data_IF_182047355958
#
_entry.id   IF_182047355958
#
_cell.length_a   1.000
_cell.length_b   1.000
_cell.length_c   1.000
_cell.angle_alpha   90.00
_cell.angle_beta   90.00
_cell.angle_gamma   90.00
#
_symmetry.space_group_name_H-M   'P 1'
#
loop_
_entity.id
_entity.type
_entity.pdbx_description
1 polymer ?
#
# COMPACT_ATOMS: atom_id res chain seq x y z
N UNK A 1 40.34 -4.20 20.92
CA UNK A 1 41.46 -3.61 20.93
C UNK A 1 42.90 -3.47 20.88
N UNK A 2 43.57 -4.91 20.28
CA UNK A 2 44.77 -4.92 20.10
C UNK A 2 45.78 -4.31 18.94
N UNK A 3 45.30 -4.00 18.38
CA UNK A 3 46.08 -3.28 17.30
C UNK A 3 46.65 -1.97 17.16
N UNK A 4 46.48 -0.85 18.38
CA UNK A 4 47.45 -0.15 18.09
C UNK A 4 47.74 -0.10 19.48
N UNK A 5 48.99 0.54 19.85
CA UNK A 5 49.70 1.04 20.73
C UNK A 5 49.10 1.92 22.21
N UNK A 6 49.30 2.17 23.14
CA UNK A 6 48.80 3.67 23.86
C UNK A 6 48.76 4.92 22.57
N UNK A 7 49.57 5.33 22.54
CA UNK A 7 49.92 6.70 21.57
C UNK A 7 49.29 6.65 20.32
N UNK A 8 49.25 5.52 19.65
CA UNK A 8 48.41 5.97 18.34
C UNK A 8 46.82 5.73 18.97
N UNK A 9 46.14 5.39 19.61
CA UNK A 9 44.98 5.60 20.61
C UNK A 9 44.57 6.88 21.27
N UNK A 10 45.37 7.39 21.78
CA UNK A 10 45.55 8.64 22.19
C UNK A 10 45.48 9.92 21.19
N UNK A 11 46.37 9.54 19.78
CA UNK A 11 46.70 10.70 19.03
C UNK A 11 45.52 10.49 17.70
N UNK A 12 44.68 9.32 17.48
CA UNK A 12 43.28 8.76 16.94
C UNK A 12 42.19 10.01 17.44
N UNK A 13 42.60 10.02 19.18
CA UNK A 13 41.55 10.17 19.58
C UNK A 13 41.08 11.87 19.53
N UNK A 14 42.59 12.41 19.95
CA UNK A 14 42.49 13.72 19.20
C UNK A 14 42.45 14.60 18.17
N UNK A 15 42.79 13.46 16.71
CA UNK A 15 42.44 13.50 15.99
C UNK A 15 40.70 13.99 15.24
N UNK A 16 40.29 12.79 16.46
CA UNK A 16 38.60 12.72 16.21
C UNK A 16 37.89 14.19 16.44
N UNK A 17 38.88 14.36 17.84
CA UNK A 17 37.71 14.95 19.09
C UNK A 17 37.58 16.47 18.89
N UNK A 18 39.34 16.93 18.47
CA UNK A 18 40.04 18.28 18.80
C UNK A 18 40.32 18.56 16.96
N UNK A 19 40.71 17.80 16.09
CA UNK A 19 40.69 18.11 14.63
C UNK A 19 39.21 18.00 13.79
N UNK A 20 38.79 17.64 14.84
CA UNK A 20 37.12 16.64 14.09
C UNK A 20 36.87 15.95 12.61
N UNK A 21 37.74 15.13 12.98
CA UNK A 21 38.18 14.44 11.58
C UNK A 21 36.80 12.91 11.79
N UNK A 22 36.56 12.49 10.31
CA UNK A 22 35.33 11.70 10.74
C UNK A 22 35.34 10.64 11.12
N UNK A 23 34.93 9.67 11.47
CA UNK A 23 35.27 8.06 12.06
C UNK A 23 35.65 7.54 10.51
N UNK A 24 35.12 7.61 9.67
CA UNK A 24 34.60 7.08 8.41
C UNK A 24 36.30 7.42 7.73
N UNK A 25 36.65 8.38 7.71
CA UNK A 25 38.78 8.69 7.32
C UNK A 25 39.52 8.43 8.30
N UNK A 26 39.02 7.92 9.50
CA UNK A 26 39.97 7.86 10.61
C UNK A 26 40.29 5.98 10.13
N UNK A 27 38.97 5.60 10.47
CA UNK A 27 38.99 3.84 9.70
C UNK A 27 40.07 4.05 8.00
N UNK A 28 39.51 4.46 7.59
CA UNK A 28 40.33 4.31 6.26
C UNK A 28 42.29 4.48 6.35
N UNK A 29 42.47 5.64 6.72
CA UNK A 29 44.12 6.28 7.26
C UNK A 29 44.47 4.61 7.89
N UNK A 30 43.75 4.41 9.15
CA UNK A 30 44.58 3.27 9.88
C UNK A 30 43.82 2.21 9.34
N UNK A 31 43.11 1.61 8.47
CA UNK A 31 42.69 0.73 7.68
C UNK A 31 42.51 -0.31 9.64
N UNK A 32 41.28 0.11 9.84
CA UNK A 32 40.24 -0.73 11.10
C UNK A 32 39.00 -0.80 10.75
N UNK A 33 38.32 -1.34 11.57
CA UNK A 33 37.40 -1.66 11.67
C UNK A 33 36.51 -0.42 12.02
N UNK A 34 35.41 0.06 11.26
CA UNK A 34 34.96 1.67 11.41
C UNK A 34 33.73 1.46 13.17
N UNK A 35 33.06 0.22 13.18
CA UNK A 35 32.17 0.29 14.61
C UNK A 35 33.45 0.12 16.00
N UNK A 36 34.27 -0.84 15.83
CA UNK A 36 35.59 -0.93 16.68
C UNK A 36 36.67 0.17 17.02
N UNK A 37 36.10 0.94 16.04
CA UNK A 37 37.11 2.51 15.93
C UNK A 37 36.33 3.68 16.69
N UNK A 38 34.71 3.65 16.46
CA UNK A 38 33.76 4.25 17.20
C UNK A 38 33.87 4.00 18.66
N UNK A 39 33.44 2.55 18.55
CA UNK A 39 33.77 2.34 20.35
C UNK A 39 34.85 2.74 21.18
N UNK A 40 36.44 2.78 20.38
CA UNK A 40 37.03 2.54 21.37
C UNK A 40 36.94 4.73 21.87
N UNK A 41 36.80 5.57 20.39
CA UNK A 41 36.64 6.90 20.90
C UNK A 41 35.59 7.20 21.89
N UNK A 42 34.45 6.30 21.62
CA UNK A 42 33.46 6.77 22.55
C UNK A 42 33.58 6.51 24.38
N UNK A 43 34.55 5.22 24.36
CA UNK A 43 34.90 4.24 25.31
C UNK A 43 35.98 5.46 26.19
N UNK A 44 36.91 6.22 25.34
CA UNK A 44 38.17 7.31 25.76
C UNK A 44 37.33 8.79 26.45
N UNK A 45 36.42 8.91 25.39
CA UNK A 45 35.30 10.36 25.64
C UNK A 45 34.50 9.85 27.30
N UNK A 46 33.81 8.87 27.21
CA UNK A 46 33.20 8.72 28.47
C UNK A 46 33.84 8.31 29.46
N UNK A 47 35.51 7.72 29.62
CA UNK A 47 36.03 7.41 31.02
C UNK A 47 37.62 8.41 31.35
N UNK A 48 37.72 8.79 30.09
CA UNK A 48 39.31 9.31 29.52
C UNK A 48 40.21 8.61 29.05
N UNK A 49 41.30 8.82 29.35
CA UNK A 49 41.97 8.11 28.46
C UNK A 49 43.13 6.70 29.40
N UNK A 50 42.64 7.40 31.08
CA UNK A 50 42.79 6.25 32.00
C UNK A 50 41.81 5.03 31.82
N UNK A 51 41.06 4.68 30.88
CA UNK A 51 40.38 3.37 30.06
C UNK A 51 41.32 2.59 29.63
N UNK A 52 42.30 3.05 29.09
CA UNK A 52 43.24 2.31 27.98
C UNK A 52 44.34 1.39 28.48
N UNK A 53 44.77 1.67 30.09
CA UNK A 53 45.18 1.25 31.27
C UNK A 53 44.85 0.25 32.18
N UNK A 54 44.38 -0.16 31.74
CA UNK A 54 42.90 -1.53 32.66
C UNK A 54 44.01 -3.16 32.54
N UNK A 55 43.84 -3.09 33.51
CA UNK A 55 44.26 -4.77 33.31
C UNK A 55 43.24 -5.95 32.87
N UNK A 56 43.71 -7.08 32.47
CA UNK A 56 42.52 -7.98 32.00
C UNK A 56 41.46 -8.14 32.89
N UNK A 57 40.56 -8.05 32.65
CA UNK A 57 39.57 -8.02 34.44
C UNK A 57 38.54 -9.56 34.36
N UNK A 58 39.31 -10.29 35.16
CA UNK A 58 37.86 -11.49 35.67
C UNK A 58 36.62 -11.17 35.75
N UNK A 59 35.36 -10.87 34.90
CA UNK A 59 34.10 -10.32 35.56
C UNK A 59 33.29 -11.51 36.63
N UNK A 60 33.01 -11.25 37.25
CA UNK A 60 32.22 -11.95 37.99
C UNK A 60 30.94 -12.89 37.71
N UNK A 61 30.28 -13.52 38.24
CA UNK A 61 28.88 -14.40 37.87
C UNK A 61 27.52 -13.30 37.73
N UNK A 62 27.58 -12.38 38.86
CA UNK A 62 26.56 -10.90 38.89
C UNK A 62 26.73 -10.15 38.29
N UNK A 63 28.31 -9.39 37.96
CA UNK A 63 28.23 -9.00 37.29
C UNK A 63 28.15 -9.16 36.11
N UNK A 64 27.94 -10.34 34.84
CA UNK A 64 27.75 -10.37 34.13
C UNK A 64 26.62 -10.89 33.74
N UNK A 65 25.40 -11.40 35.18
CA UNK A 65 24.34 -11.52 34.84
C UNK A 65 23.47 -9.89 34.87
N UNK A 66 24.25 -9.05 35.46
CA UNK A 66 23.48 -7.10 35.81
C UNK A 66 23.61 -6.84 34.20
N UNK A 67 25.33 -6.86 33.77
CA UNK A 67 25.27 -6.57 32.15
C UNK A 67 24.16 -6.89 31.55
N UNK A 68 24.11 -8.50 31.05
CA UNK A 68 22.72 -9.34 30.48
C UNK A 68 22.03 -8.76 30.81
N UNK A 69 21.39 -8.73 31.93
CA UNK A 69 19.98 -8.27 32.10
C UNK A 69 19.68 -6.54 31.58
N UNK A 70 20.58 -5.90 32.03
CA UNK A 70 20.37 -4.69 31.46
C UNK A 70 20.19 -4.39 29.77
N UNK A 71 21.03 -5.32 28.75
CA UNK A 71 21.01 -5.54 27.79
C UNK A 71 19.93 -6.27 26.97
N UNK A 72 19.33 -6.66 27.51
CA UNK A 72 18.00 -7.36 27.47
C UNK A 72 17.00 -6.78 27.54
N UNK A 73 16.51 -6.38 28.79
CA UNK A 73 15.38 -5.58 29.39
C UNK A 73 15.39 -4.13 29.32
N UNK A 74 16.79 -3.05 28.74
CA UNK A 74 16.41 -1.68 28.36
C UNK A 74 16.09 -1.56 27.46
N UNK A 75 15.44 -0.55 27.25
CA UNK A 75 15.90 0.08 25.95
C UNK A 75 17.14 0.88 24.91
N UNK A 76 18.05 0.23 25.79
CA UNK A 76 19.38 1.15 24.94
C UNK A 76 19.86 -0.14 24.42
N UNK A 77 20.98 -0.28 23.20
CA UNK A 77 21.44 -1.23 22.86
C UNK A 77 22.50 -1.61 23.61
N UNK A 78 22.90 -3.49 23.33
CA UNK A 78 23.62 -3.70 23.86
C UNK A 78 25.37 -3.21 23.57
N UNK A 79 25.32 -2.29 22.86
CA UNK A 79 26.95 -1.42 22.43
C UNK A 79 26.88 0.01 23.58
N UNK A 80 25.41 0.34 23.87
CA UNK A 80 25.44 1.16 24.62
C UNK A 80 25.42 0.84 26.25
N UNK A 81 25.22 -0.13 26.41
CA UNK A 81 25.19 -1.18 27.91
C UNK A 81 26.69 -1.37 27.97
N UNK A 82 27.22 -2.00 26.85
CA UNK A 82 28.91 -2.16 26.74
C UNK A 82 29.85 -1.53 27.17
N UNK A 83 29.45 0.21 26.71
CA UNK A 83 30.17 1.27 26.55
C UNK A 83 29.86 1.89 28.36
N UNK A 84 28.65 2.16 28.69
CA UNK A 84 28.31 2.62 30.32
C UNK A 84 28.59 1.75 31.17
N UNK A 85 28.65 0.23 30.99
CA UNK A 85 29.53 -0.72 31.81
C UNK A 85 31.24 -0.62 31.90
N UNK A 86 32.04 0.00 30.75
CA UNK A 86 32.88 0.02 30.31
C UNK A 86 34.37 -1.00 29.83
N UNK A 87 33.44 -1.73 29.23
CA UNK A 87 33.81 -2.96 28.46
C UNK A 87 35.03 -2.95 27.77
N UNK A 88 35.89 -3.58 27.60
CA UNK A 88 37.35 -3.02 26.68
C UNK A 88 36.85 -4.03 25.03
N UNK A 89 35.90 -4.10 25.00
CA UNK A 89 35.74 -4.41 23.64
C UNK A 89 33.92 -4.63 23.21
N UNK A 90 33.66 -3.78 22.19
CA UNK A 90 32.32 -3.88 21.67
C UNK A 90 31.59 -5.62 21.79
N UNK A 91 32.32 -6.74 21.32
CA UNK A 91 31.89 -7.52 21.69
C UNK A 91 31.90 -8.25 22.85
N UNK A 92 32.33 -8.04 23.95
CA UNK A 92 32.07 -8.89 24.96
C UNK A 92 30.65 -9.42 25.33
N UNK A 93 30.03 -8.18 25.57
CA UNK A 93 28.70 -8.53 25.95
C UNK A 93 27.91 -8.76 24.72
N UNK A 94 28.51 -8.99 23.31
CA UNK A 94 27.48 -9.76 22.32
C UNK A 94 28.27 -11.46 23.00
N UNK A 95 29.24 -12.00 23.38
CA UNK A 95 29.46 -13.20 23.06
C UNK A 95 28.65 -13.51 24.59
N UNK A 96 28.75 -12.60 25.74
CA UNK A 96 28.21 -13.25 26.70
C UNK A 96 26.36 -13.34 26.29
N UNK A 97 26.16 -12.54 25.39
CA UNK A 97 24.62 -12.31 25.67
C UNK A 97 24.64 -13.54 24.49
N UNK A 98 25.39 -14.24 23.23
CA UNK A 98 25.30 -15.66 22.78
C UNK A 98 25.36 -16.67 23.57
N UNK A 99 26.50 -17.06 24.39
CA UNK A 99 26.84 -17.63 25.63
C UNK A 99 25.39 -18.08 26.17
N UNK A 100 25.26 -16.74 26.64
CA UNK A 100 23.45 -16.90 27.74
C UNK A 100 22.28 -17.47 26.91
N UNK A 101 21.86 -17.18 25.99
CA UNK A 101 21.11 -18.01 25.14
C UNK A 101 21.69 -19.70 24.82
N UNK A 102 22.49 -19.80 23.99
CA UNK A 102 23.14 -21.49 24.26
C UNK A 102 23.06 -21.89 25.63
N UNK A 103 23.64 -21.20 26.79
CA UNK A 103 23.31 -22.29 28.11
C UNK A 103 21.96 -21.92 29.05
N UNK A 104 20.50 -22.15 27.92
CA UNK A 104 19.51 -22.03 28.21
C UNK A 104 18.95 -20.24 29.27
N UNK A 105 19.85 -19.41 28.76
CA UNK A 105 19.73 -18.26 30.10
C UNK A 105 19.99 -18.21 31.14
N UNK A 106 21.53 -18.84 31.24
CA UNK A 106 21.85 -19.11 32.54
C UNK A 106 23.22 -18.65 32.33
N UNK A 107 24.06 -17.88 33.14
CA UNK A 107 25.29 -17.59 33.19
C UNK A 107 26.60 -18.56 33.39
N UNK A 108 26.98 -18.98 32.88
CA UNK A 108 28.48 -19.95 33.21
C UNK A 108 29.59 -19.41 33.15
N UNK A 109 30.73 -19.48 34.63
CA UNK A 109 31.73 -19.04 34.11
C UNK A 109 32.90 -20.24 34.00
N UNK A 110 33.29 -20.31 33.03
CA UNK A 110 34.32 -21.77 32.33
C UNK A 110 35.50 -21.07 32.79
N UNK A 111 35.99 -22.15 34.22
CA UNK A 111 37.37 -21.80 34.79
C UNK A 111 38.67 -22.32 33.49
N UNK A 112 39.56 -21.87 33.88
CA UNK A 112 40.53 -21.67 32.72
C UNK A 112 41.93 -22.75 33.24
N UNK A 113 41.95 -23.70 32.22
CA UNK A 113 42.83 -24.81 32.70
C UNK A 113 42.41 -25.92 31.79
N UNK A 114 42.92 -26.96 31.35
CA UNK A 114 42.78 -28.38 30.76
C UNK A 114 41.84 -29.30 32.13
N UNK A 115 40.80 -29.54 32.19
CA UNK A 115 40.67 -30.50 33.13
C UNK A 115 41.05 -31.63 32.98
N UNK A 116 41.13 -32.49 34.11
CA UNK A 116 41.57 -33.56 34.40
C UNK A 116 40.33 -34.71 33.72
N UNK A 117 41.19 -35.57 32.87
CA UNK A 117 40.21 -36.42 31.91
C UNK A 117 38.42 -36.44 32.98
N UNK A 118 38.53 -37.31 34.39
CA UNK A 118 37.85 -37.86 35.10
C UNK A 118 36.18 -36.11 35.49
N UNK A 119 37.10 -35.11 35.42
CA UNK A 119 36.36 -33.88 36.17
C UNK A 119 35.31 -33.03 34.60
N UNK A 120 35.73 -34.38 33.42
CA UNK A 120 34.93 -33.90 31.82
C UNK A 120 33.67 -34.35 32.16
N UNK A 121 33.43 -35.74 33.15
CA UNK A 121 32.30 -36.53 33.11
C UNK A 121 31.51 -35.70 34.15
N UNK A 122 31.74 -35.47 35.41
CA UNK A 122 30.88 -34.87 36.29
C UNK A 122 30.61 -33.77 35.68
N UNK A 123 31.13 -32.32 35.01
CA UNK A 123 30.48 -31.18 34.98
C UNK A 123 29.90 -31.60 34.06
N UNK A 124 29.62 -32.56 32.73
CA UNK A 124 28.50 -32.87 31.69
C UNK A 124 27.36 -33.06 32.64
N UNK A 125 27.48 -33.86 33.38
CA UNK A 125 26.65 -34.64 34.78
C UNK A 125 25.49 -33.63 35.40
N UNK A 126 26.19 -32.59 35.71
CA UNK A 126 25.30 -31.43 36.97
C UNK A 126 25.37 -30.32 35.76
N UNK A 127 24.71 -30.45 34.77
CA UNK A 127 24.59 -29.40 33.65
C UNK A 127 23.10 -30.09 33.46
N UNK A 128 22.18 -31.13 33.29
CA UNK A 128 21.82 -31.60 32.92
C UNK A 128 20.40 -31.73 34.48
N UNK A 129 20.66 -31.77 35.43
CA UNK A 129 20.06 -31.94 36.78
C UNK A 129 19.46 -30.30 37.60
N UNK A 130 18.64 -29.46 37.26
CA UNK A 130 17.76 -28.74 38.26
C UNK A 130 17.20 -27.86 37.10
N UNK A 131 15.40 -27.78 36.99
CA UNK A 131 14.82 -26.75 36.64
C UNK A 131 15.36 -25.33 37.86
N UNK A 132 15.98 -25.02 37.09
CA UNK A 132 16.35 -23.69 38.46
C UNK A 132 14.99 -22.71 37.62
N UNK A 133 13.48 -22.20 38.93
CA UNK A 133 12.77 -22.06 38.24
C UNK A 133 13.07 -20.16 37.56
N UNK A 134 13.91 -19.68 38.47
CA UNK A 134 14.93 -18.61 37.81
C UNK A 134 15.24 -18.25 36.24
N UNK A 135 15.73 -19.70 35.77
CA UNK A 135 15.65 -19.25 34.65
C UNK A 135 14.44 -19.49 33.63
N UNK A 136 13.81 -20.12 33.79
CA UNK A 136 12.51 -20.20 33.26
C UNK A 136 11.66 -19.07 32.83
N UNK A 137 11.50 -18.34 34.57
CA UNK A 137 11.03 -17.02 33.90
C UNK A 137 11.71 -16.28 33.64
N UNK A 138 13.01 -16.16 33.49
CA UNK A 138 13.85 -15.09 32.69
C UNK A 138 13.66 -15.63 31.33
N UNK A 139 13.62 -16.80 30.89
CA UNK A 139 13.54 -16.93 29.40
C UNK A 139 12.10 -16.38 28.89
N UNK A 140 11.07 -16.59 29.75
CA UNK A 140 9.65 -16.35 29.48
C UNK A 140 9.75 -14.55 29.48
N UNK A 141 10.21 -13.83 30.41
CA UNK A 141 10.82 -12.41 30.27
C UNK A 141 11.07 -11.84 29.21
N UNK A 142 12.25 -12.58 28.60
CA UNK A 142 12.56 -12.51 27.39
C UNK A 142 11.88 -12.19 26.02
N UNK A 143 10.85 -13.43 26.21
CA UNK A 143 9.82 -13.42 24.76
C UNK A 143 9.30 -12.52 25.16
N UNK A 144 9.03 -12.11 25.82
CA UNK A 144 7.87 -10.91 26.58
C UNK A 144 8.28 -9.69 25.99
N UNK A 145 9.89 -9.08 26.17
CA UNK A 145 10.42 -8.23 26.11
C UNK A 145 10.31 -8.21 24.54
N UNK A 146 11.00 -9.29 23.63
CA UNK A 146 11.02 -9.60 22.37
C UNK A 146 9.90 -9.01 21.49
N UNK A 147 9.00 -9.58 22.09
CA UNK A 147 7.26 -9.36 21.64
C UNK A 147 6.58 -8.18 21.27
N UNK A 148 7.30 -6.89 22.78
CA UNK A 148 6.52 -5.97 22.50
C UNK A 148 7.63 -4.76 22.75
N UNK A 149 8.62 -5.03 22.79
CA UNK A 149 9.92 -3.85 22.27
C UNK A 149 9.54 -3.25 20.75
N UNK A 150 8.77 -4.00 19.70
CA UNK A 150 8.92 -2.88 18.25
C UNK A 150 7.25 -2.95 18.01
N UNK A 151 6.48 -3.66 18.99
CA UNK A 151 5.07 -3.23 18.96
C UNK A 151 3.96 -2.59 19.53
N UNK A 152 4.83 -2.10 20.53
CA UNK A 152 4.44 -0.59 21.48
C UNK A 152 4.67 0.78 21.36
N UNK A 153 5.28 0.70 20.71
CA UNK A 153 6.65 2.17 20.25
C UNK A 153 5.54 2.82 19.29
N UNK A 154 5.07 4.00 19.82
CA UNK A 154 3.82 4.60 19.04
C UNK A 154 2.79 4.56 19.34
N UNK A 155 2.35 3.31 19.91
CA UNK A 155 0.93 3.68 20.25
C UNK A 155 0.17 4.10 21.44
N UNK A 156 -1.39 4.45 20.97
CA UNK A 156 -2.11 5.14 22.37
C UNK A 156 -2.25 3.83 23.18
N UNK A 157 -2.71 4.16 24.22
CA UNK A 157 -2.51 3.78 25.74
C UNK A 157 -3.25 2.20 25.37
N UNK A 158 -4.65 2.90 25.12
CA UNK A 158 -5.60 1.72 24.89
C UNK A 158 -5.07 0.81 23.61
N UNK A 159 -4.24 0.99 22.72
CA UNK A 159 -3.98 0.09 21.55
C UNK A 159 -3.12 -1.01 21.46
N UNK A 160 -1.28 -0.08 23.07
CA UNK A 160 -0.66 -0.81 24.02
C UNK A 160 -1.05 -1.69 24.85
N UNK A 161 -2.25 -1.77 25.56
CA UNK A 161 -2.86 -2.75 26.32
C UNK A 161 -3.12 -3.76 25.39
N UNK A 162 -3.94 -3.66 24.52
CA UNK A 162 -4.12 -4.71 24.00
C UNK A 162 -3.16 -6.02 23.19
N UNK A 163 -2.29 -4.84 22.53
CA UNK A 163 -0.87 -5.91 22.56
C UNK A 163 -0.13 -6.72 23.76
N UNK A 164 -0.02 -5.55 24.49
CA UNK A 164 0.23 -6.56 25.70
C UNK A 164 -0.70 -7.62 26.49
N UNK A 165 -1.76 -7.43 26.45
CA UNK A 165 -2.71 -8.48 26.39
C UNK A 165 -2.51 -9.77 25.65
N UNK A 166 -2.32 -9.44 23.89
CA UNK A 166 -2.02 -10.57 23.08
C UNK A 166 -0.50 -11.16 23.34
N UNK A 167 0.16 -10.71 23.90
CA UNK A 167 1.30 -11.17 24.17
C UNK A 167 1.26 -11.64 25.22
N UNK A 168 0.90 -11.66 26.65
CA UNK A 168 0.89 -12.16 27.52
C UNK A 168 -0.05 -13.45 27.71
N UNK A 169 -1.07 -13.59 26.84
CA UNK A 169 -1.91 -14.53 26.17
C UNK A 169 -1.10 -15.86 25.09
N UNK A 170 -0.27 -15.01 24.36
CA UNK A 170 0.95 -16.55 23.52
C UNK A 170 1.98 -16.72 23.86
N UNK A 171 2.08 -16.41 25.42
CA UNK A 171 3.14 -16.87 26.31
C UNK A 171 2.41 -17.72 26.90
N UNK A 172 1.68 -17.39 27.75
CA UNK A 172 0.80 -18.66 28.71
C UNK A 172 0.57 -19.95 27.74
N UNK A 173 -0.07 -19.58 26.40
CA UNK A 173 -0.45 -20.88 25.88
C UNK A 173 1.05 -21.78 25.44
N UNK A 174 2.15 -20.77 24.77
CA UNK A 174 3.72 -21.30 24.33
C UNK A 174 4.19 -22.01 25.86
N UNK A 175 4.10 -21.55 26.53
CA UNK A 175 4.81 -21.59 28.00
C UNK A 175 4.50 -22.97 28.90
N UNK A 176 2.90 -23.00 28.50
CA UNK A 176 2.03 -23.61 28.63
C UNK A 176 2.13 -23.38 30.68
N UNK A 177 1.99 -21.90 31.09
CA UNK A 177 2.16 -21.85 32.58
C UNK A 177 0.74 -21.13 32.63
N UNK A 178 0.27 -20.33 34.11
CA UNK A 178 -0.62 -19.94 34.73
C UNK A 178 -0.02 -18.60 34.27
N UNK A 179 -1.91 -17.51 34.48
CA UNK A 179 -1.28 -16.25 34.13
C UNK A 179 -0.18 -15.68 35.36
N UNK A 180 -0.70 -16.33 36.57
CA UNK A 180 0.09 -15.65 37.48
C UNK A 180 1.42 -15.49 37.55
N UNK A 181 2.08 -16.45 36.66
CA UNK A 181 3.44 -17.04 36.56
C UNK A 181 3.61 -15.88 35.57
N UNK A 182 3.29 -16.01 34.81
CA UNK A 182 3.88 -14.97 33.05
C UNK A 182 3.83 -13.28 34.20
N UNK A 183 2.65 -12.38 34.92
CA UNK A 183 2.48 -11.62 35.27
C UNK A 183 3.69 -11.47 36.19
N UNK A 184 4.25 -12.56 37.09
CA UNK A 184 5.15 -12.62 38.44
C UNK A 184 6.47 -12.41 37.40
N UNK A 185 6.79 -13.00 36.39
CA UNK A 185 8.34 -12.76 35.51
C UNK A 185 8.73 -11.65 34.74
N UNK A 186 6.99 -11.02 34.71
CA UNK A 186 7.46 -9.73 34.00
C UNK A 186 7.73 -8.44 35.06
N UNK A 187 7.11 -9.06 36.15
CA UNK A 187 7.45 -7.88 37.16
C UNK A 187 8.54 -7.86 37.99
N UNK A 188 9.44 -8.84 37.39
CA UNK A 188 10.61 -9.26 38.06
C UNK A 188 11.74 -7.99 37.01
N UNK A 189 10.69 -7.28 36.03
CA UNK A 189 11.87 -6.42 35.72
C UNK A 189 11.13 -5.63 35.27
N UNK A 190 11.04 -4.43 35.85
CA UNK A 190 10.08 -2.87 36.04
C UNK A 190 10.16 -2.87 34.46
N UNK A 191 11.60 -2.54 33.95
CA UNK A 191 11.08 -1.44 32.48
C UNK A 191 10.18 -2.11 31.71
N UNK A 192 9.86 -3.15 31.61
CA UNK A 192 8.89 -4.06 31.10
C UNK A 192 7.52 -3.55 31.24
N UNK A 193 6.34 -3.22 30.36
CA UNK A 193 5.21 -2.24 30.06
C UNK A 193 4.39 -3.89 30.96
N UNK A 194 3.92 -3.43 32.52
CA UNK A 194 3.12 -4.15 32.79
C UNK A 194 1.67 -3.85 32.59
N UNK A 195 0.48 -5.16 32.83
CA UNK A 195 -1.03 -5.16 32.86
C UNK A 195 -1.60 -5.33 34.00
N UNK A 196 -2.61 -4.74 34.67
CA UNK A 196 -3.59 -5.40 35.41
C UNK A 196 -4.16 -6.77 35.30
N UNK A 197 -3.96 -7.66 36.63
CA UNK A 197 -4.97 -8.81 36.19
C UNK A 197 -6.21 -8.64 35.31
N UNK A 198 -7.06 -7.69 36.28
CA UNK A 198 -8.65 -7.17 35.92
C UNK A 198 -8.51 -6.22 34.70
N UNK A 199 -7.59 -6.16 34.26
CA UNK A 199 -7.62 -5.10 33.13
C UNK A 199 -7.39 -6.06 31.66
N UNK A 200 -6.11 -7.87 31.99
CA UNK A 200 -6.20 -8.47 30.78
C UNK A 200 -7.39 -9.15 30.99
N UNK A 201 -8.20 -9.37 31.98
CA UNK A 201 -9.51 -10.18 31.76
C UNK A 201 -10.78 -9.22 31.34
N UNK A 202 -10.08 -7.82 31.60
CA UNK A 202 -11.20 -7.32 30.92
C UNK A 202 -11.15 -6.82 29.21
N UNK A 203 -9.76 -7.27 28.95
CA UNK A 203 -9.41 -6.72 27.34
C UNK A 203 -9.72 -8.32 26.72
N UNK A 204 -9.64 -9.73 27.59
CA UNK A 204 -9.71 -10.74 26.65
C UNK A 204 -11.38 -11.21 26.54
N UNK A 205 -12.29 -10.76 27.54
CA UNK A 205 -13.65 -11.49 27.74
C UNK A 205 -14.48 -9.93 26.62
N UNK A 206 -13.54 -9.12 26.09
CA UNK A 206 -14.48 -7.96 25.26
C UNK A 206 -14.75 -8.54 23.96
N UNK A 207 -16.01 -8.86 24.17
CA UNK A 207 -16.90 -9.08 22.78
C UNK A 207 -16.13 -7.66 22.06
N UNK A 208 -15.89 -8.57 21.07
CA UNK A 208 -16.28 -7.13 19.40
C UNK A 208 -17.64 -6.56 19.57
N UNK A 209 -17.42 -5.53 19.95
CA UNK A 209 -19.15 -4.00 19.58
C UNK A 209 -19.10 -4.27 18.57
N UNK A 210 -20.36 -4.55 18.21
CA UNK A 210 -21.08 -4.66 16.81
C UNK A 210 -21.07 -3.00 16.52
N UNK A 211 -20.07 -2.99 15.15
CA UNK A 211 -20.22 -1.22 14.58
C UNK A 211 -21.35 -0.70 15.06
N UNK A 212 -20.99 0.53 15.65
CA UNK A 212 -22.48 1.51 15.91
C UNK A 212 -23.22 1.55 14.43
N UNK A 213 -22.89 1.54 13.38
CA UNK A 213 -23.66 1.82 11.65
C UNK A 213 -23.32 0.26 11.34
N UNK A 214 -24.18 -0.44 11.22
CA UNK A 214 -23.66 -1.82 10.88
C UNK A 214 -24.79 -1.59 9.63
N UNK A 215 -26.05 -1.28 9.78
CA UNK A 215 -26.66 -0.77 8.88
C UNK A 215 -25.95 0.07 7.23
N UNK A 216 -25.26 0.75 7.64
CA UNK A 216 -24.59 1.46 6.94
C UNK A 216 -23.44 1.36 6.20
N UNK A 217 -22.48 0.16 7.07
CA UNK A 217 -21.58 -0.70 6.55
C UNK A 217 -22.16 -2.00 6.05
N UNK A 218 -23.43 -2.66 6.02
CA UNK A 218 -24.38 -3.40 4.84
C UNK A 218 -24.68 -2.51 3.79
N UNK A 219 -24.79 -1.23 4.04
CA UNK A 219 -25.18 -0.58 2.49
C UNK A 219 -23.86 -0.28 1.57
N UNK A 220 -23.07 -0.35 2.53
CA UNK A 220 -21.91 0.08 1.44
C UNK A 220 -21.46 -0.81 0.68
N UNK A 221 -20.94 -2.01 1.40
CA UNK A 221 -21.44 -3.39 1.12
C UNK A 221 -22.27 -3.63 -0.21
N UNK A 222 -23.57 -3.50 -0.32
CA UNK A 222 -24.48 -3.90 -0.88
C UNK A 222 -24.23 -3.49 -2.39
N UNK A 223 -23.96 -1.73 -2.08
CA UNK A 223 -23.91 -0.82 -2.86
C UNK A 223 -22.39 -0.84 -3.93
N UNK A 224 -21.48 -1.61 -3.09
CA UNK A 224 -20.11 -1.93 -3.95
C UNK A 224 -20.12 -2.98 -4.58
N UNK A 225 -21.12 -3.95 -4.40
CA UNK A 225 -20.63 -5.08 -4.86
C UNK A 225 -21.79 -5.26 -6.22
N UNK A 226 -22.83 -4.32 -6.28
CA UNK A 226 -24.22 -4.10 -6.92
C UNK A 226 -23.13 -3.60 -8.48
N UNK A 227 -22.30 -2.51 -7.77
CA UNK A 227 -21.55 -2.26 -8.92
C UNK A 227 -20.16 -2.77 -9.30
N UNK A 228 -19.73 -3.91 -9.10
CA UNK A 228 -19.41 -5.34 -9.33
C UNK A 228 -17.95 -4.30 -8.39
N UNK A 229 -17.44 -3.82 -7.59
CA UNK A 229 -16.53 -3.24 -7.22
C UNK A 229 -15.86 -1.91 -8.26
N UNK A 230 -16.51 -1.09 -8.94
CA UNK A 230 -16.16 -0.22 -9.82
C UNK A 230 -15.87 1.28 -8.92
N UNK A 231 -17.15 1.20 -8.12
CA UNK A 231 -17.58 2.37 -7.16
C UNK A 231 -16.26 2.72 -6.13
N UNK A 232 -15.60 3.58 -6.16
CA UNK A 232 -15.04 4.09 -5.41
C UNK A 232 -15.82 4.95 -3.95
N UNK A 233 -15.50 5.07 -2.97
CA UNK A 233 -15.57 5.53 -1.45
C UNK A 233 -16.51 7.32 -2.25
N UNK A 234 -16.33 8.03 -3.18
CA UNK A 234 -17.58 9.31 -3.63
C UNK A 234 -18.56 9.10 -4.11
N UNK A 235 -18.52 7.56 -5.40
CA UNK A 235 -19.85 7.13 -5.74
C UNK A 235 -20.34 6.35 -4.81
N UNK A 236 -20.28 5.72 -3.91
CA UNK A 236 -20.77 5.12 -2.77
C UNK A 236 -21.39 6.34 -1.80
N UNK A 237 -20.92 7.63 -1.27
CA UNK A 237 -21.34 8.28 -1.02
C UNK A 237 -22.37 8.75 -1.60
N UNK A 238 -22.09 9.76 -2.81
CA UNK A 238 -23.29 10.07 -3.97
C UNK A 238 -24.73 9.00 -3.85
N UNK A 239 -24.13 7.76 -3.86
CA UNK A 239 -25.20 7.08 -4.18
C UNK A 239 -26.42 6.62 -2.17
N UNK A 240 -25.48 6.78 -1.52
CA UNK A 240 -26.35 6.75 -0.26
C UNK A 240 -26.63 7.91 0.15
N UNK A 241 -26.43 8.83 -0.34
CA UNK A 241 -27.24 10.86 -0.36
C UNK A 241 -28.24 10.49 -1.18
N UNK A 242 -28.24 9.98 -2.49
CA UNK A 242 -29.28 9.96 -3.29
C UNK A 242 -30.12 8.83 -2.59
N UNK A 243 -30.04 8.01 -1.97
CA UNK A 243 -31.07 7.22 -0.88
C UNK A 243 -31.09 7.89 0.43
N UNK A 244 -31.39 8.83 0.90
CA UNK A 244 -31.65 10.04 1.47
C UNK A 244 -30.94 9.96 2.97
N UNK A 245 -29.51 8.98 2.72
CA UNK A 245 -28.28 9.00 3.74
C UNK A 245 -28.06 10.57 4.37
N UNK A 246 -28.22 11.14 5.43
CA UNK A 246 -26.92 12.21 5.77
C UNK A 246 -25.96 11.55 6.24
N UNK A 247 -25.35 11.38 5.64
CA UNK A 247 -23.56 10.81 5.51
C UNK A 247 -22.69 12.01 4.53
N UNK A 248 -21.16 12.13 5.31
CA UNK A 248 -19.95 12.52 4.51
C UNK A 248 -19.34 11.45 3.85
N UNK A 249 -18.43 12.02 2.41
CA UNK A 249 -17.74 11.51 2.05
C UNK A 249 -16.25 10.60 3.23
N UNK A 250 -15.97 11.25 3.88
CA UNK A 250 -14.83 10.85 4.90
C UNK A 250 -15.76 9.77 5.22
N UNK A 251 -17.00 9.58 6.24
CA UNK A 251 -17.11 8.34 6.41
C UNK A 251 -17.10 7.07 5.75
N UNK A 252 -17.68 7.42 4.70
CA UNK A 252 -17.72 6.47 3.79
C UNK A 252 -16.20 5.43 3.53
N UNK A 253 -15.67 6.84 3.15
CA UNK A 253 -13.80 6.56 3.20
C UNK A 253 -13.14 5.69 4.14
N UNK A 254 -13.83 6.37 5.37
CA UNK A 254 -13.14 5.46 6.36
C UNK A 254 -13.78 3.61 6.78
N UNK A 255 -15.31 3.68 6.07
CA UNK A 255 -15.59 2.10 6.41
C UNK A 255 -15.05 1.75 5.90
N UNK A 256 -14.88 2.09 4.09
CA UNK A 256 -14.48 1.01 3.18
C UNK A 256 -13.31 0.79 3.68
N UNK A 257 -12.34 2.01 3.90
CA UNK A 257 -10.84 1.36 3.85
C UNK A 257 -10.43 0.39 5.31
N UNK A 258 -11.89 0.25 5.98
CA UNK A 258 -11.88 -0.48 7.51
C UNK A 258 -11.95 -2.23 7.00
N UNK A 259 -12.96 -2.06 6.18
CA UNK A 259 -13.60 -3.00 5.12
C UNK A 259 -12.55 -3.93 3.73
N UNK A 260 -11.70 -3.00 3.76
CA UNK A 260 -10.26 -3.69 2.55
C UNK A 260 -11.25 -3.45 1.07
N UNK A 261 -12.52 -2.51 0.96
CA UNK A 261 -13.02 -2.36 -0.27
C UNK A 261 -12.36 -1.21 -1.23
N UNK A 262 -11.72 -1.22 -2.37
CA UNK A 262 -11.01 -0.52 -3.26
C UNK A 262 -11.95 -0.75 -4.38
N UNK A 263 -12.54 0.85 -4.76
CA UNK A 263 -13.08 0.76 -6.06
C UNK A 263 -11.96 0.42 -7.24
N UNK A 264 -12.35 0.09 -8.27
CA UNK A 264 -11.37 0.16 -9.69
C UNK A 264 -10.59 1.54 -9.82
N UNK A 265 -9.14 1.22 -10.25
CA UNK A 265 -8.26 2.30 -10.65
C UNK A 265 -7.95 2.35 -12.12
N UNK A 266 -8.22 3.78 -12.67
CA UNK A 266 -7.12 3.51 -14.08
C UNK A 266 -5.98 3.45 -13.37
N UNK A 267 -5.07 2.62 -14.58
CA UNK A 267 -3.60 2.35 -14.41
C UNK A 267 -2.80 3.97 -15.16
N UNK A 268 -2.16 4.52 -15.11
CA UNK A 268 -1.55 5.60 -15.52
C UNK A 268 -0.55 5.40 -16.70
N UNK A 269 -1.56 4.77 -18.30
CA UNK A 269 -0.30 4.83 -18.99
C UNK A 269 0.55 6.03 -19.63
N UNK A 270 1.46 5.52 -20.09
CA UNK A 270 2.28 6.64 -21.14
C UNK A 270 1.63 6.53 -22.52
N UNK A 271 1.96 7.68 -23.07
CA UNK A 271 1.51 8.03 -24.43
C UNK A 271 2.37 7.64 -25.34
N UNK A 272 1.70 7.07 -26.79
CA UNK A 272 2.33 6.89 -27.31
C UNK A 272 1.36 7.41 -29.14
N UNK A 273 1.84 8.07 -30.24
CA UNK A 273 1.78 8.33 -31.47
C UNK A 273 1.74 7.62 -32.45
N UNK A 274 1.25 7.39 -33.78
CA UNK A 274 1.27 6.86 -34.57
C UNK A 274 1.33 8.29 -35.78
N UNK A 275 2.31 7.92 -36.93
CA UNK A 275 2.08 9.12 -38.13
C UNK A 275 1.91 8.87 -39.47
N UNK A 276 0.95 9.25 -39.92
CA UNK A 276 0.63 8.70 -41.34
C UNK A 276 0.11 9.75 -42.28
N UNK A 277 -0.22 10.16 -43.35
CA UNK A 277 -1.25 11.02 -44.04
C UNK A 277 -1.70 10.63 -45.06
N UNK A 278 -3.33 10.34 -45.30
CA UNK A 278 -4.07 10.09 -46.50
C UNK A 278 -5.32 10.33 -46.21
N UNK A 279 -5.43 11.45 -47.19
CA UNK A 279 -7.30 12.10 -47.45
C UNK A 279 -7.59 13.50 -47.16
N UNK A 280 -8.93 13.64 -47.40
CA UNK A 280 -9.19 15.24 -47.05
C UNK A 280 -10.07 15.25 -45.44
N UNK A 281 -9.56 16.57 -44.87
CA UNK A 281 -9.52 16.90 -43.69
C UNK A 281 -10.52 17.74 -43.22
N UNK A 282 -11.34 17.98 -42.00
CA UNK A 282 -12.18 19.06 -41.79
C UNK A 282 -11.28 19.62 -40.60
N UNK A 283 -11.99 20.92 -40.83
CA UNK A 283 -11.25 21.58 -39.78
C UNK A 283 -11.60 21.60 -37.80
N UNK A 284 -10.81 21.53 -36.98
CA UNK A 284 -11.16 21.65 -35.83
C UNK A 284 -11.76 22.78 -35.03
N UNK A 285 -13.05 22.21 -34.99
CA UNK A 285 -14.47 23.38 -34.11
C UNK A 285 -14.58 23.01 -32.44
N UNK A 286 -14.55 22.10 -32.53
CA UNK A 286 -14.34 22.19 -30.84
C UNK A 286 -13.35 22.52 -29.98
N UNK A 287 -12.25 22.47 -30.43
CA UNK A 287 -10.59 23.50 -29.56
C UNK A 287 -11.15 23.50 -28.56
N UNK A 288 -11.45 21.61 -28.15
CA UNK A 288 -11.25 21.02 -26.55
C UNK A 288 -12.26 21.81 -25.85
N UNK A 289 -13.25 22.76 -26.31
CA UNK A 289 -14.74 22.93 -25.74
C UNK A 289 -15.44 21.51 -25.53
N UNK A 290 -15.57 20.24 -25.03
CA UNK A 290 -16.04 19.43 -24.79
C UNK A 290 -17.65 19.66 -24.86
N UNK A 291 -17.85 20.51 -23.90
CA UNK A 291 -19.42 20.56 -22.95
C UNK A 291 -20.26 21.19 -24.16
N UNK A 292 -21.41 20.36 -24.16
CA UNK A 292 -22.16 20.64 -24.98
C UNK A 292 -23.23 21.08 -23.81
N UNK A 293 -24.20 21.93 -23.85
CA UNK A 293 -24.88 22.42 -22.62
C UNK A 293 -26.92 21.71 -22.97
N UNK A 294 -27.09 21.12 -24.10
CA UNK A 294 -28.09 19.89 -24.97
C UNK A 294 -27.52 19.00 -25.95
N UNK A 295 -28.27 18.07 -25.38
CA UNK A 295 -28.04 16.64 -26.03
C UNK A 295 -28.38 16.89 -27.65
N UNK A 296 -26.97 16.04 -28.40
CA UNK A 296 -27.27 16.13 -29.87
C UNK A 296 -26.55 17.51 -30.07
N UNK A 297 -25.86 18.21 -29.76
CA UNK A 297 -25.25 19.43 -30.32
C UNK A 297 -23.76 18.92 -30.62
N UNK A 298 -23.45 18.46 -29.45
CA UNK A 298 -21.59 17.78 -30.41
C UNK A 298 -21.58 16.10 -30.40
N UNK A 299 -21.15 15.58 -30.91
CA UNK A 299 -20.97 14.10 -30.79
C UNK A 299 -19.64 13.60 -31.36
N UNK A 300 -19.26 12.56 -30.48
CA UNK A 300 -17.83 12.30 -30.74
C UNK A 300 -17.97 10.75 -30.82
N UNK A 301 -17.05 10.73 -31.97
CA UNK A 301 -16.59 8.86 -32.39
C UNK A 301 -14.95 8.42 -32.24
N UNK A 302 -14.42 7.79 -31.67
CA UNK A 302 -13.25 6.90 -32.11
C UNK A 302 -13.83 5.36 -32.39
N UNK A 303 -12.64 5.01 -32.49
CA UNK A 303 -12.75 3.05 -32.50
C UNK A 303 -11.47 2.51 -31.90
N UNK A 304 -11.94 1.88 -31.01
CA UNK A 304 -11.34 1.32 -29.82
C UNK A 304 -10.96 -0.46 -30.10
N UNK A 305 -9.73 -1.07 -29.95
CA UNK A 305 -9.66 -2.43 -30.35
C UNK A 305 -9.62 -2.86 -28.93
N UNK A 306 -10.04 -3.99 -29.07
CA UNK A 306 -9.77 -5.37 -27.84
C UNK A 306 -9.38 -6.79 -28.17
N UNK A 307 -8.51 -7.26 -27.40
CA UNK A 307 -7.28 -8.23 -28.03
C UNK A 307 -7.66 -9.54 -27.23
N UNK A 308 -8.58 -10.35 -27.22
CA UNK A 308 -8.94 -11.66 -26.63
C UNK A 308 -8.16 -13.02 -27.54
N UNK A 309 -7.17 -13.77 -27.17
CA UNK A 309 -6.96 -15.26 -27.48
C UNK A 309 -5.96 -14.92 -28.97
N UNK A 310 -5.41 -13.90 -29.01
CA UNK A 310 -4.83 -13.57 -30.52
C UNK A 310 -5.85 -12.95 -31.23
N UNK A 311 -7.37 -13.20 -31.11
CA UNK A 311 -8.54 -12.11 -32.18
C UNK A 311 -8.57 -10.66 -31.81
N UNK A 312 -9.28 -10.13 -32.81
CA UNK A 312 -9.38 -8.64 -32.11
C UNK A 312 -10.27 -8.27 -32.36
N UNK A 313 -11.14 -7.36 -31.64
CA UNK A 313 -12.87 -7.12 -31.55
C UNK A 313 -12.65 -5.60 -31.62
N UNK A 314 -13.50 -4.41 -32.78
CA UNK A 314 -13.34 -3.71 -33.01
C UNK A 314 -14.90 -2.47 -31.99
N UNK A 315 -14.78 -1.85 -31.41
CA UNK A 315 -15.74 -1.06 -30.92
C UNK A 315 -15.90 0.28 -31.75
N UNK A 316 -17.07 1.01 -31.83
CA UNK A 316 -16.74 2.25 -32.57
C UNK A 316 -18.51 2.95 -32.03
N UNK A 317 -18.41 3.78 -31.16
CA UNK A 317 -19.54 4.47 -30.25
C UNK A 317 -19.25 5.82 -30.69
N UNK A 318 -20.12 6.32 -30.51
CA UNK A 318 -20.86 7.63 -30.62
C UNK A 318 -21.37 8.06 -28.83
N UNK A 319 -20.31 9.02 -28.36
CA UNK A 319 -20.39 9.78 -27.40
C UNK A 319 -21.54 11.17 -27.54
N UNK A 320 -22.13 11.67 -26.51
CA UNK A 320 -22.68 13.15 -26.69
C UNK A 320 -22.04 13.75 -25.53
N UNK A 321 -21.59 15.03 -26.34
CA UNK A 321 -20.96 16.06 -24.93
C UNK A 321 -21.76 16.81 -24.01
N UNK A 322 -23.49 16.35 -23.52
CA UNK A 322 -24.13 16.51 -22.57
C UNK A 322 -23.54 16.14 -21.28
N UNK A 323 -24.06 14.50 -21.24
CA UNK A 323 -23.80 14.14 -20.08
C UNK A 323 -23.06 12.96 -20.23
N UNK A 324 -22.44 13.13 -21.52
CA UNK A 324 -21.35 11.98 -22.21
C UNK A 324 -21.54 10.22 -22.26
N UNK A 325 -23.27 10.53 -22.79
CA UNK A 325 -24.13 8.93 -22.96
C UNK A 325 -24.22 8.35 -24.16
N UNK A 326 -23.67 7.27 -24.58
CA UNK A 326 -23.67 6.50 -25.21
C UNK A 326 -25.01 6.34 -26.34
N UNK A 327 -24.84 7.22 -27.50
CA UNK A 327 -25.90 6.95 -28.26
C UNK A 327 -25.91 6.30 -29.37
N UNK A 328 -25.01 5.65 -29.61
CA UNK A 328 -25.15 4.19 -30.43
C UNK A 328 -23.56 3.55 -30.53
N UNK A 329 -23.65 2.73 -30.64
CA UNK A 329 -22.31 2.11 -31.24
C UNK A 329 -22.68 0.61 -32.40
N UNK A 330 -21.41 0.61 -32.67
CA UNK A 330 -21.31 -1.19 -33.15
C UNK A 330 -20.08 -1.74 -33.05
N UNK A 331 -20.49 -3.28 -32.94
CA UNK A 331 -18.92 -3.56 -32.39
C UNK A 331 -19.15 -5.02 -33.94
N UNK A 332 -17.41 -4.69 -34.24
CA UNK A 332 -17.45 -5.83 -35.13
C UNK A 332 -16.08 -6.29 -35.03
N UNK A 333 -16.04 -7.70 -35.79
CA UNK A 333 -13.96 -8.25 -35.77
C UNK A 333 -13.22 -7.04 -37.07
N UNK A 334 -13.59 -6.41 -37.74
CA UNK A 334 -12.58 -6.01 -38.61
C UNK A 334 -13.42 -3.80 -38.77
N UNK A 335 -12.19 -3.10 -38.22
CA UNK A 335 -12.25 -1.43 -37.91
C UNK A 335 -12.63 -1.06 -39.42
N UNK A 336 -13.59 -1.34 -40.25
CA UNK A 336 -13.87 -1.27 -41.81
C UNK A 336 -15.43 0.17 -41.74
N UNK A 337 -15.26 0.55 -42.98
CA UNK A 337 -16.61 1.33 -42.88
C UNK A 337 -17.88 1.16 -42.94
N UNK A 338 -18.25 -0.29 -42.99
CA UNK A 338 -19.27 -0.72 -42.29
C UNK A 338 -20.04 -0.65 -41.20
N UNK A 339 -18.24 -1.36 -40.10
CA UNK A 339 -18.85 -0.69 -38.25
C UNK A 339 -18.99 0.51 -38.51
N UNK A 340 -18.38 2.00 -39.24
CA UNK A 340 -18.83 3.02 -38.89
C UNK A 340 -19.80 3.65 -39.63
N UNK A 341 -20.59 3.03 -40.33
CA UNK A 341 -21.63 3.43 -41.06
C UNK A 341 -22.64 2.64 -40.39
N UNK A 342 -22.97 1.71 -39.96
CA UNK A 342 -23.47 0.85 -39.00
C UNK A 342 -24.26 1.40 -38.03
N UNK A 343 -23.06 1.96 -37.40
CA UNK A 343 -23.16 2.60 -36.19
C UNK A 343 -24.31 4.07 -36.28
N UNK A 344 -23.69 4.49 -37.18
CA UNK A 344 -23.99 5.92 -37.83
C UNK A 344 -25.94 5.80 -38.11
N UNK A 345 -26.20 4.86 -38.79
CA UNK A 345 -28.17 4.59 -39.31
C UNK A 345 -28.01 4.51 -38.00
N UNK A 346 -27.52 3.46 -37.06
CA UNK A 346 -28.24 3.24 -35.74
C UNK A 346 -28.62 4.56 -34.89
N UNK A 347 -27.66 5.72 -35.06
CA UNK A 347 -28.09 6.74 -34.23
C UNK A 347 -29.23 7.87 -35.22
N UNK A 348 -29.20 7.85 -36.33
CA UNK A 348 -30.14 8.25 -36.94
C UNK A 348 -31.21 8.00 -37.22
N UNK A 349 -31.14 6.40 -36.78
CA UNK A 349 -32.84 5.79 -36.30
C UNK A 349 -33.16 6.34 -35.16
N UNK A 350 -32.20 6.51 -34.43
CA UNK A 350 -32.45 6.61 -32.80
C UNK A 350 -33.09 8.20 -32.47
N UNK A 351 -32.16 9.28 -33.64
CA UNK A 351 -32.24 10.57 -32.42
C UNK A 351 -32.82 11.34 -34.38
N UNK A 352 -33.87 12.09 -33.58
CA UNK A 352 -34.85 12.71 -35.15
C UNK A 352 -34.51 14.11 -34.97
N UNK A 353 -34.02 14.56 -33.71
CA UNK A 353 -33.47 16.20 -33.79
C UNK A 353 -31.96 16.14 -33.52
N UNK A 354 -31.37 17.06 -34.07
CA UNK A 354 -30.10 16.84 -34.23
C UNK A 354 -29.89 18.73 -34.10
N UNK A 355 -29.42 18.95 -33.12
CA UNK A 355 -29.50 20.24 -33.23
C UNK A 355 -28.42 21.08 -33.14
N UNK A 356 -28.45 21.42 -35.04
CA UNK A 356 -27.09 21.74 -35.46
C UNK A 356 -25.74 20.71 -35.06
N UNK A 357 -25.89 19.86 -35.33
CA UNK A 357 -24.94 18.56 -34.19
C UNK A 357 -23.35 19.07 -35.12
N UNK A 358 -22.63 19.01 -34.22
CA UNK A 358 -21.01 19.01 -34.58
C UNK A 358 -20.70 17.76 -34.34
N UNK A 359 -20.19 16.58 -35.01
CA UNK A 359 -19.99 15.30 -35.16
C UNK A 359 -18.19 15.91 -35.13
N UNK A 360 -17.54 15.29 -33.90
CA UNK A 360 -16.22 15.64 -34.10
C UNK A 360 -15.40 14.08 -33.81
N UNK A 361 -14.28 13.51 -34.96
CA UNK A 361 -13.56 12.72 -35.28
C UNK A 361 -12.65 12.67 -35.12
N UNK A 362 -11.36 11.53 -34.76
CA UNK A 362 -9.84 11.78 -35.05
C UNK A 362 -9.79 12.15 -36.82
N UNK A 363 -8.64 11.44 -37.25
CA UNK A 363 -8.35 11.98 -38.83
C UNK A 363 -8.06 10.25 -39.11
N UNK A 364 -8.95 9.31 -38.93
CA UNK A 364 -9.01 8.05 -39.48
C UNK A 364 -9.38 8.11 -40.71
N UNK A 365 -9.34 7.30 -41.72
CA UNK A 365 -10.04 7.03 -43.03
C UNK A 365 -10.46 7.05 -43.39
N UNK A 366 -11.58 5.98 -42.38
CA UNK A 366 -12.87 5.79 -42.52
C UNK A 366 -13.69 7.52 -42.32
N UNK A 367 -13.37 8.30 -41.61
CA UNK A 367 -14.29 9.49 -41.26
C UNK A 367 -13.78 10.19 -42.32
N UNK A 368 -12.82 10.14 -43.68
CA UNK A 368 -12.34 10.62 -44.31
C UNK A 368 -12.83 10.56 -45.26
N UNK A 369 -13.78 9.47 -45.48
CA UNK A 369 -14.57 8.66 -47.03
C UNK A 369 -15.67 10.42 -47.33
N UNK A 370 -16.15 10.02 -48.75
CA UNK A 370 -17.16 10.66 -48.96
C UNK A 370 -18.00 9.88 -48.85
N UNK A 371 -18.18 8.61 -48.18
CA UNK A 371 -19.32 8.20 -48.11
C UNK A 371 -20.13 8.85 -46.49
N UNK A 372 -19.27 8.36 -45.80
CA UNK A 372 -19.40 8.90 -44.55
C UNK A 372 -19.81 10.91 -44.42
N UNK A 373 -19.18 11.47 -45.10
CA UNK A 373 -19.28 13.23 -45.51
C UNK A 373 -20.79 13.24 -46.07
N UNK A 374 -21.27 12.48 -46.79
CA UNK A 374 -22.13 12.54 -47.60
C UNK A 374 -23.60 12.49 -46.42
N UNK A 375 -23.33 11.31 -45.59
CA UNK A 375 -24.15 10.66 -44.89
C UNK A 375 -24.22 11.90 -43.35
N UNK A 376 -23.15 12.52 -43.17
CA UNK A 376 -23.39 13.49 -42.34
C UNK A 376 -23.88 15.12 -42.90
N UNK A 377 -23.64 14.96 -43.99
CA UNK A 377 -24.07 16.22 -44.68
C UNK A 377 -25.50 16.17 -45.21
N UNK A 378 -26.24 14.70 -45.63
CA UNK A 378 -27.74 14.64 -45.64
C UNK A 378 -28.61 14.73 -44.28
N UNK A 379 -27.84 14.57 -43.14
CA UNK A 379 -28.50 14.89 -41.82
C UNK A 379 -28.31 16.42 -41.05
N UNK A 380 -27.52 17.28 -41.89
CA UNK A 380 -27.55 18.68 -41.38
C UNK A 380 -26.06 18.81 -40.30
N UNK A 381 -25.38 17.40 -40.05
CA UNK A 381 -24.39 17.63 -39.14
C UNK A 381 -23.04 18.40 -39.76
N UNK A 382 -22.80 19.09 -38.93
CA UNK A 382 -20.76 19.55 -39.25
C UNK A 382 -20.11 18.33 -38.58
N UNK A 383 -19.61 18.43 -39.85
CA UNK A 383 -18.06 17.63 -39.38
C UNK A 383 -17.35 18.34 -38.84
N UNK A 384 -16.33 17.68 -37.75
CA UNK A 384 -15.21 18.67 -37.13
C UNK A 384 -13.83 17.17 -37.12
N UNK A 385 -12.86 17.45 -37.05
CA UNK A 385 -11.86 16.54 -36.94
C UNK A 385 -11.11 17.17 -35.96
N UNK A 386 -10.09 16.06 -35.30
CA UNK A 386 -8.66 16.90 -34.36
C UNK A 386 -7.61 17.04 -35.14
N UNK A 387 -7.07 17.71 -34.42
CA UNK A 387 -5.36 18.29 -35.33
C UNK A 387 -4.31 16.86 -34.91
N UNK A 388 -4.17 16.12 -36.17
CA UNK A 388 -3.33 14.85 -36.21
C UNK A 388 -2.14 14.37 -34.76
N UNK A 389 -2.38 13.60 -34.53
CA UNK A 389 -1.28 13.47 -33.37
C UNK A 389 -1.67 13.84 -32.33
N UNK A 390 -2.31 14.81 -31.76
CA UNK A 390 -3.16 15.25 -30.46
C UNK A 390 -4.14 14.54 -29.92
N UNK A 391 -3.50 13.54 -28.73
CA UNK A 391 -4.72 13.22 -28.06
C UNK A 391 -5.51 13.98 -27.11
N UNK A 392 -4.76 15.16 -26.99
CA UNK A 392 -6.10 16.09 -25.68
C UNK A 392 -7.42 16.84 -26.81
N UNK A 393 -7.42 16.38 -28.22
CA UNK A 393 -8.31 16.73 -29.29
C UNK A 393 -9.38 16.11 -29.18
N UNK A 394 -8.81 14.78 -28.47
CA UNK A 394 -9.75 13.07 -28.52
C UNK A 394 -10.26 12.91 -27.01
N UNK A 395 -9.66 13.79 -25.99
CA UNK A 395 -10.03 13.45 -24.70
C UNK A 395 -11.29 12.96 -24.08
N UNK A 396 -12.17 13.40 -24.61
CA UNK A 396 -13.66 12.69 -24.40
C UNK A 396 -13.59 11.32 -24.74
N UNK A 397 -13.06 10.72 -25.72
CA UNK A 397 -13.18 9.83 -26.48
C UNK A 397 -12.16 8.65 -25.89
N UNK A 398 -11.12 9.37 -25.40
CA UNK A 398 -10.53 8.76 -24.67
C UNK A 398 -10.41 8.65 -23.15
N UNK A 399 -11.08 9.25 -22.83
CA UNK A 399 -11.87 9.21 -21.05
C UNK A 399 -12.51 8.31 -21.37
N UNK A 400 -13.54 7.93 -21.98
CA UNK A 400 -14.38 6.62 -21.75
C UNK A 400 -14.17 5.34 -22.26
N UNK A 401 -12.75 5.20 -23.48
CA UNK A 401 -12.38 3.87 -23.56
C UNK A 401 -11.45 3.62 -22.43
N UNK A 402 -10.92 4.52 -21.67
CA UNK A 402 -10.02 4.57 -21.21
C UNK A 402 -10.82 3.96 -19.59
N UNK A 403 -12.18 4.31 -18.92
CA UNK A 403 -12.71 3.83 -18.51
C UNK A 403 -13.28 2.94 -18.76
N UNK A 404 -13.98 2.12 -19.66
CA UNK A 404 -14.81 1.36 -20.50
C UNK A 404 -13.47 -0.10 -19.91
N UNK A 405 -12.32 -0.20 -20.81
CA UNK A 405 -11.18 -0.99 -20.35
C UNK A 405 -10.82 -1.31 -19.20
N UNK A 406 -10.83 -0.26 -18.63
CA UNK A 406 -10.48 -0.34 -17.03
C UNK A 406 -11.54 -1.38 -15.83
N UNK A 407 -13.13 -1.07 -16.28
CA UNK A 407 -13.48 -1.32 -15.82
C UNK A 407 -14.34 -2.51 -15.62
N UNK A 408 -14.02 -3.06 -17.32
CA UNK A 408 -14.28 -4.37 -17.34
C UNK A 408 -13.17 -5.08 -18.20
N UNK A 409 -12.34 -4.88 -18.90
CA UNK A 409 -11.76 -5.29 -19.41
C UNK A 409 -10.03 -5.70 -18.75
N UNK A 410 -9.42 -4.85 -18.60
CA UNK A 410 -7.82 -4.78 -18.18
C UNK A 410 -8.32 -5.77 -16.75
N UNK A 411 -7.20 -6.36 -16.64
CA UNK A 411 -7.33 -7.74 -15.17
C UNK A 411 -8.14 -8.31 -15.83
N UNK A 412 -8.98 -8.69 -16.08
CA UNK A 412 -10.19 -9.40 -16.52
C UNK A 412 -10.43 -10.08 -17.97
N UNK A 413 -9.06 -10.18 -18.56
CA UNK A 413 -9.45 -10.26 -19.77
C UNK A 413 -9.65 -12.12 -19.64
N UNK A 414 -9.03 -12.48 -19.03
CA UNK A 414 -9.14 -14.14 -18.53
C UNK A 414 -10.78 -14.49 -18.20
N UNK A 415 -11.41 -13.82 -18.08
CA UNK A 415 -13.11 -13.90 -17.66
C UNK A 415 -14.04 -14.36 -19.24
N UNK A 416 -13.42 -14.03 -20.37
CA UNK A 416 -13.82 -14.32 -21.34
C UNK A 416 -13.28 -15.09 -22.14
N UNK A 417 -13.95 -15.95 -22.83
CA UNK A 417 -13.83 -17.45 -23.37
C UNK A 417 -13.89 -17.85 -25.05
N UNK A 418 -14.53 -15.96 -25.28
CA UNK A 418 -15.09 -15.90 -26.69
C UNK A 418 -15.50 -14.48 -27.41
N UNK A 419 -15.01 -14.10 -28.57
CA UNK A 419 -15.48 -12.70 -28.62
C UNK A 419 -16.82 -12.11 -28.55
N UNK A 420 -17.51 -13.09 -28.67
CA UNK A 420 -19.22 -13.30 -28.75
C UNK A 420 -19.67 -12.64 -27.09
N UNK A 421 -18.78 -13.14 -26.08
CA UNK A 421 -19.00 -13.33 -24.74
C UNK A 421 -18.18 -11.58 -24.25
N UNK A 422 -17.07 -11.35 -25.36
CA UNK A 422 -16.89 -10.16 -24.81
C UNK A 422 -17.78 -8.73 -25.34
N UNK A 423 -18.54 -9.38 -26.37
CA UNK A 423 -19.11 -8.69 -27.05
C UNK A 423 -20.44 -8.41 -26.69
N UNK A 424 -20.82 -9.21 -26.11
CA UNK A 424 -21.99 -9.45 -24.85
C UNK A 424 -21.59 -8.53 -23.82
N UNK A 425 -20.60 -8.52 -23.26
CA UNK A 425 -20.05 -7.54 -21.65
C UNK A 425 -19.85 -6.33 -22.25
N UNK A 426 -19.35 -5.92 -23.25
CA UNK A 426 -19.08 -4.50 -24.39
C UNK A 426 -20.60 -3.70 -24.20
N UNK A 427 -21.40 -4.99 -24.58
CA UNK A 427 -23.18 -4.22 -24.55
C UNK A 427 -23.69 -3.88 -23.02
N UNK A 428 -23.47 -4.61 -22.33
CA UNK A 428 -23.98 -5.27 -20.81
C UNK A 428 -23.18 -3.88 -19.88
N UNK A 429 -22.20 -3.47 -20.50
CA UNK A 429 -21.12 -2.17 -19.88
C UNK A 429 -21.86 -1.11 -20.59
N UNK A 430 -21.83 -0.72 -21.83
CA UNK A 430 -22.46 0.53 -22.19
C UNK A 430 -24.07 0.58 -21.25
N UNK A 431 -24.85 -0.53 -21.29
CA UNK A 431 -26.01 -0.21 -20.95
C UNK A 431 -25.44 0.52 -19.39
N UNK A 432 -24.95 -0.27 -18.63
CA UNK A 432 -24.85 -0.05 -16.87
C UNK A 432 -23.83 1.23 -17.43
N UNK A 433 -23.31 1.60 -18.26
CA UNK A 433 -22.74 3.05 -18.25
C UNK A 433 -23.39 4.05 -18.53
N UNK A 434 -24.51 4.08 -19.49
CA UNK A 434 -26.00 4.89 -19.54
C UNK A 434 -26.50 5.26 -18.40
N UNK A 435 -27.12 3.64 -17.96
CA UNK A 435 -28.66 3.75 -16.78
C UNK A 435 -28.14 4.17 -15.62
N UNK A 436 -27.14 3.52 -15.40
CA UNK A 436 -26.59 3.12 -13.83
C UNK A 436 -25.69 3.68 -13.22
N UNK A 437 -24.48 4.10 -14.16
CA UNK A 437 -23.59 4.52 -13.76
C UNK A 437 -23.54 5.94 -13.37
N UNK A 438 -23.38 6.50 -12.20
CA UNK A 438 -23.12 8.22 -11.65
C UNK A 438 -22.28 8.43 -11.96
N UNK A 439 -22.18 9.93 -12.55
CA UNK A 439 -20.63 10.58 -12.32
C UNK A 439 -20.43 12.09 -11.52
N UNK A 440 -20.41 11.83 -11.08
CA UNK A 440 -19.42 12.98 -9.92
C UNK A 440 -19.52 14.24 -10.51
N UNK A 441 -19.08 14.61 -11.69
CA UNK A 441 -19.81 15.62 -12.78
C UNK A 441 -21.03 16.55 -12.74
N UNK A 442 -21.87 15.58 -12.62
CA UNK A 442 -23.64 15.11 -13.24
C UNK A 442 -24.03 15.06 -11.92
N UNK A 443 -23.33 15.86 -10.57
CA UNK A 443 -24.34 15.72 -8.95
C UNK A 443 -24.83 14.48 -8.92
N UNK A 444 -24.13 12.94 -9.41
CA UNK A 444 -24.54 12.21 -8.62
C UNK A 444 -26.12 11.52 -9.73
N UNK A 445 -25.95 11.87 -11.13
CA UNK A 445 -26.99 11.26 -12.38
C UNK A 445 -26.07 10.53 -13.20
N UNK A 446 -26.66 9.78 -13.88
CA UNK A 446 -26.21 8.90 -14.39
C UNK A 446 -26.19 9.35 -16.22
N UNK A 447 -25.46 9.33 -16.73
CA UNK A 447 -25.72 10.06 -18.18
C UNK A 447 -26.76 9.99 -18.88
N UNK A 448 -27.50 9.03 -18.58
CA UNK A 448 -29.28 9.14 -19.49
C UNK A 448 -29.94 9.77 -18.63
N UNK A 449 -30.09 9.70 -17.12
CA UNK A 449 -30.89 10.51 -16.38
C UNK A 449 -30.55 12.30 -16.99
N UNK A 450 -29.04 12.75 -16.89
CA UNK A 450 -28.99 14.12 -17.12
C UNK A 450 -29.43 13.99 -18.24
N UNK A 451 -28.90 13.55 -19.32
CA UNK A 451 -29.57 14.02 -20.98
C UNK A 451 -31.10 13.72 -20.60
N UNK A 452 -31.85 13.55 -20.02
CA UNK A 452 -33.22 13.46 -20.10
C UNK A 452 -33.78 15.08 -19.52
N UNK A 453 -32.67 15.45 -18.67
CA UNK A 453 -33.13 16.20 -17.64
C UNK A 453 -32.74 17.68 -18.96
N UNK A 454 -31.58 17.71 -18.91
CA UNK A 454 -31.31 18.63 -20.29
C UNK A 454 -32.21 18.76 -21.56
N UNK A 455 -32.78 17.78 -21.79
CA UNK A 455 -33.81 18.09 -22.41
C UNK A 455 -34.91 18.48 -22.44
N UNK A 456 -35.55 18.51 -21.17
CA UNK A 456 -36.71 19.56 -20.81
C UNK A 456 -35.93 20.94 -20.26
N UNK A 457 -34.53 20.91 -19.48
CA UNK A 457 -34.02 22.36 -18.62
C UNK A 457 -32.61 22.13 -19.49
N UNK A 458 -32.69 23.09 -20.29
CA UNK A 458 -31.48 23.01 -21.03
C UNK A 458 -30.90 24.50 -20.33
N UNK A 459 -29.22 23.69 -19.89
CA UNK A 459 -28.27 24.52 -19.20
C UNK A 459 -27.81 25.85 -19.96
N UNK A 460 -28.25 26.69 -19.71
CA UNK A 460 -27.71 27.89 -20.31
C UNK A 460 -26.47 28.84 -19.91
#
# INVERSE_FOLDING_TARGET
MSKFNKEQKIEIYRKWKDEKISISQLSKTYKTNVANLDYMLRLIDMYGINVLDRPYQVYSKEFKEQAIEQAVFSTKSYVQVSLELGLKSIGTLSIWLREYKENGYNVIIKQKGRPARDQRESKITQGIGERDPKAERRKLAIAYCERIRKKTEGLGSRQRSKEIAKAITDLRHEFKVSLNYVLDAIAEHPELPTIARSSYYKIIKRKPKKPKRSKLIARIKEIFNRHKGRYGYRRVALQLIKEGWNITEKTVRYWMHKLGLKGIRRNKRKYSSYKGTIGKIAPNLIRRDFFAPMPNMKWYTDITEFHLNGEKLYLSPILDGCGGDIVSYTISKHPDMELVMTMLDRAFAKETALNNCIFHTDQGCQYQSPRYQRALKLHGITQSMSRKGNSMDDGLMENFFGLLKTEMFYDQEYKYHSLQELAQAIEEYIEYYNEERIKSRLKGLTPKEYRNQASINPVF
#
